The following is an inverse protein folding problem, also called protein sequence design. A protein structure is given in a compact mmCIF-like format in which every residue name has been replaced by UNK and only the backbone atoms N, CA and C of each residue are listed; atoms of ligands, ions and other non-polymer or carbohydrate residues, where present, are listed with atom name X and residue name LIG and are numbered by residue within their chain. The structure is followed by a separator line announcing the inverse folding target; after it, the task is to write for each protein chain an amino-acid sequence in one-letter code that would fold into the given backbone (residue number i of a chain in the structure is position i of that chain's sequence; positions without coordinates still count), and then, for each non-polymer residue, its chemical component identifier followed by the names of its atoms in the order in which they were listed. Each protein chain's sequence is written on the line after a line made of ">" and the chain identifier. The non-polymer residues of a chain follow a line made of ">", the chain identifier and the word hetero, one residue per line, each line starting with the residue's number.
data_IF_045716956500
#
_entry.id   IF_045716956500
#
_cell.length_a   1.000
_cell.length_b   1.000
_cell.length_c   1.000
_cell.angle_alpha   90.00
_cell.angle_beta   90.00
_cell.angle_gamma   90.00
#
_symmetry.space_group_name_H-M   'P 1'
#
loop_
_entity.id
_entity.type
_entity.pdbx_description
1 polymer ?
#
# COMPACT_ATOMS: atom_id res chain seq x y z
N UNK A 1 -24.42 -30.13 2.10
CA UNK A 1 -23.73 -30.83 2.18
C UNK A 1 -22.17 -29.71 1.99
N UNK A 2 -22.43 -28.89 3.01
CA UNK A 2 -21.38 -27.61 2.89
C UNK A 2 -19.51 -28.48 3.40
N UNK A 3 -19.12 -28.90 2.11
CA UNK A 3 -17.76 -29.07 2.12
C UNK A 3 -16.43 -27.69 2.94
N UNK A 4 -16.23 -27.87 3.74
CA UNK A 4 -15.48 -27.15 4.78
C UNK A 4 -14.17 -27.17 4.40
N UNK A 5 -14.11 -26.25 3.26
CA UNK A 5 -12.04 -25.97 2.75
C UNK A 5 -11.46 -24.96 3.68
N UNK A 6 -10.68 -25.02 4.57
CA UNK A 6 -9.80 -23.81 5.29
C UNK A 6 -8.95 -23.11 4.00
N UNK A 7 -8.83 -22.05 3.69
CA UNK A 7 -8.05 -22.14 2.23
C UNK A 7 -7.12 -20.78 3.34
N UNK A 8 -5.96 -20.99 3.40
CA UNK A 8 -4.70 -20.17 3.61
C UNK A 8 -3.97 -19.80 2.93
N UNK A 9 -4.34 -18.12 2.31
CA UNK A 9 -4.17 -17.35 0.81
C UNK A 9 -2.84 -16.68 1.40
N UNK A 10 -1.76 -17.43 1.74
CA UNK A 10 -0.34 -17.01 2.55
C UNK A 10 0.14 -17.70 0.59
N UNK A 11 1.14 -16.80 0.07
CA UNK A 11 2.08 -17.06 -0.84
C UNK A 11 2.93 -18.37 -0.61
N UNK A 12 3.28 -18.83 0.64
CA UNK A 12 4.15 -19.86 1.52
C UNK A 12 3.56 -20.94 0.38
N UNK A 13 2.62 -21.40 -0.16
CA UNK A 13 2.56 -22.73 -0.61
C UNK A 13 2.98 -22.61 -2.12
N UNK A 14 3.89 -22.15 -2.94
CA UNK A 14 4.46 -22.03 -3.97
C UNK A 14 5.17 -21.41 -4.17
N UNK A 15 6.01 -20.45 -3.01
CA UNK A 15 7.16 -20.04 -3.69
C UNK A 15 8.45 -19.67 -2.82
N UNK A 16 8.07 -19.64 -1.37
CA UNK A 16 9.71 -19.09 -0.59
C UNK A 16 9.04 -19.58 1.10
N UNK A 17 9.57 -20.86 1.82
CA UNK A 17 10.27 -20.87 2.86
C UNK A 17 10.81 -20.20 3.42
N UNK A 18 10.62 -19.37 3.90
CA UNK A 18 11.27 -18.43 4.93
C UNK A 18 10.13 -18.12 5.93
N UNK A 19 10.84 -18.07 7.10
CA UNK A 19 10.33 -18.16 8.52
C UNK A 19 9.91 -17.03 9.00
N UNK A 20 8.52 -17.04 9.24
CA UNK A 20 8.32 -16.03 10.36
C UNK A 20 7.73 -16.39 11.20
N UNK A 21 8.25 -16.37 12.59
CA UNK A 21 7.70 -16.51 13.59
C UNK A 21 7.04 -14.89 14.38
N UNK A 22 6.72 -14.35 13.34
CA UNK A 22 6.31 -12.98 13.76
C UNK A 22 4.74 -12.22 13.29
N UNK A 23 4.53 -12.87 12.33
CA UNK A 23 2.89 -12.15 11.90
C UNK A 23 1.89 -12.97 12.96
N UNK A 24 1.44 -11.64 13.49
CA UNK A 24 0.35 -12.69 14.57
C UNK A 24 -0.93 -12.49 14.12
N UNK A 25 -1.11 -11.64 12.43
CA UNK A 25 -2.56 -12.24 11.87
C UNK A 25 -2.55 -12.84 10.57
N UNK A 26 -2.87 -14.00 10.27
CA UNK A 26 -2.91 -13.70 8.50
C UNK A 26 -4.54 -13.79 8.33
N UNK A 27 -4.73 -13.38 7.31
CA UNK A 27 -6.81 -13.48 6.81
C UNK A 27 -6.28 -14.61 6.11
N UNK A 28 -7.04 -15.60 7.05
CA UNK A 28 -7.84 -17.23 7.09
C UNK A 28 -9.13 -16.73 6.46
N UNK A 29 -9.56 -17.39 5.02
CA UNK A 29 -11.08 -17.65 4.73
C UNK A 29 -11.48 -19.06 4.50
N UNK A 30 -12.86 -18.88 4.85
CA UNK A 30 -13.76 -20.13 4.55
C UNK A 30 -14.49 -20.06 3.26
N UNK A 31 -14.49 -21.00 2.55
CA UNK A 31 -15.40 -21.26 1.55
C UNK A 31 -16.62 -22.05 1.29
N UNK A 32 -17.89 -21.26 1.36
CA UNK A 32 -19.04 -21.23 0.59
C UNK A 32 -19.40 -21.59 -0.72
N UNK A 33 -19.26 -22.46 -0.99
CA UNK A 33 -19.66 -22.61 -3.09
C UNK A 33 -19.02 -21.73 -3.56
N UNK A 34 -19.41 -20.95 -4.49
CA UNK A 34 -18.30 -19.95 -5.48
C UNK A 34 -18.35 -18.27 -3.68
N UNK A 35 -17.96 -18.66 -3.10
CA UNK A 35 -17.64 -17.48 -1.83
C UNK A 35 -16.33 -18.09 -1.20
N UNK A 36 -15.70 -17.05 -0.68
CA UNK A 36 -14.78 -17.16 0.30
C UNK A 36 -15.49 -15.97 1.54
N UNK A 37 -15.37 -16.07 2.20
CA UNK A 37 -15.19 -15.04 3.89
C UNK A 37 -13.67 -15.03 4.64
N UNK A 38 -13.73 -14.08 4.54
CA UNK A 38 -12.36 -14.07 5.95
C UNK A 38 -13.25 -14.21 7.61
N UNK A 39 -12.27 -15.00 8.13
CA UNK A 39 -12.60 -14.89 9.48
C UNK A 39 -12.10 -13.89 10.35
N UNK A 40 -11.05 -12.90 10.17
CA UNK A 40 -10.73 -11.65 10.99
C UNK A 40 -11.63 -10.51 10.53
N UNK A 41 -11.61 -9.43 11.23
CA UNK A 41 -12.38 -7.97 10.30
C UNK A 41 -11.01 -7.74 9.73
N UNK A 42 -11.65 -6.69 8.69
CA UNK A 42 -10.89 -5.59 7.95
C UNK A 42 -10.53 -4.95 8.92
N UNK A 43 -10.66 -4.22 10.07
CA UNK A 43 -10.21 -3.57 11.01
C UNK A 43 -9.13 -4.48 11.88
N UNK A 44 -9.71 -5.18 12.26
CA UNK A 44 -8.38 -5.96 13.13
C UNK A 44 -7.14 -6.04 11.80
N UNK A 45 -7.42 -6.95 10.99
CA UNK A 45 -6.33 -7.27 9.90
C UNK A 45 -5.81 -5.26 9.32
N UNK A 46 -6.42 -4.63 9.47
CA UNK A 46 -5.44 -3.18 8.94
C UNK A 46 -4.91 -2.86 10.32
N UNK A 47 -5.41 -2.81 11.48
CA UNK A 47 -4.64 -2.42 13.07
C UNK A 47 -3.63 -3.22 12.86
N UNK A 48 -3.82 -4.51 12.71
CA UNK A 48 -2.11 -5.43 12.91
C UNK A 48 -1.19 -5.44 11.60
N UNK A 49 -1.61 -4.54 10.39
CA UNK A 49 -0.82 -4.74 9.25
C UNK A 49 -0.30 -3.24 9.04
N UNK A 50 -0.52 -2.35 10.39
CA UNK A 50 -0.90 -0.98 10.21
C UNK A 50 -0.58 -0.17 8.97
N UNK A 51 -1.59 -0.56 7.88
CA UNK A 51 -1.59 -0.02 6.08
C UNK A 51 -3.60 -0.71 5.84
N UNK A 52 -3.91 0.48 5.39
CA UNK A 52 -5.18 0.52 4.91
C UNK A 52 -5.21 -0.36 3.65
N UNK A 53 -4.19 -0.85 2.93
CA UNK A 53 -4.47 -1.53 2.15
C UNK A 53 -4.17 -3.03 1.77
N UNK A 54 -4.89 -3.33 1.47
CA UNK A 54 -5.62 -5.11 0.67
C UNK A 54 -4.86 -5.45 -0.30
N UNK A 55 -3.83 -6.02 -1.00
CA UNK A 55 -3.84 -6.53 -2.23
C UNK A 55 -4.00 -7.85 -2.36
N UNK A 56 -4.72 -8.38 -3.61
CA UNK A 56 -5.68 -9.86 -4.06
C UNK A 56 -4.40 -9.24 -5.37
N UNK A 57 -3.29 -10.37 -5.27
CA UNK A 57 -2.80 -10.78 -6.67
C UNK A 57 -3.16 -11.97 -7.35
N UNK A 58 -3.46 -12.31 -8.68
CA UNK A 58 -4.24 -12.78 -9.85
C UNK A 58 -3.33 -13.91 -10.03
N UNK A 59 -3.44 -15.38 -9.56
CA UNK A 59 -2.36 -16.10 -10.35
C UNK A 59 -2.65 -17.19 -11.31
N UNK A 60 -3.77 -16.70 -12.02
CA UNK A 60 -4.45 -17.01 -13.10
C UNK A 60 -4.83 -16.63 -14.07
N UNK A 61 -5.04 -16.84 -15.17
CA UNK A 61 -6.28 -16.10 -16.17
C UNK A 61 -7.55 -15.94 -15.57
N UNK A 62 -8.35 -14.95 -15.99
CA UNK A 62 -9.55 -15.01 -15.61
C UNK A 62 -10.41 -14.19 -16.33
N UNK A 63 -11.29 -14.75 -16.92
CA UNK A 63 -12.35 -13.90 -18.13
C UNK A 63 -12.92 -12.40 -17.61
N UNK A 64 -13.08 -12.89 -16.03
CA UNK A 64 -13.65 -11.47 -15.38
C UNK A 64 -13.39 -11.14 -13.81
N UNK A 65 -12.82 -10.00 -13.32
CA UNK A 65 -12.98 -9.70 -12.32
C UNK A 65 -13.44 -10.52 -10.97
N UNK A 66 -13.19 -11.09 -9.88
CA UNK A 66 -13.83 -11.67 -8.62
C UNK A 66 -14.58 -10.26 -8.01
N UNK A 67 -15.87 -10.74 -7.80
CA UNK A 67 -16.77 -10.01 -6.96
C UNK A 67 -16.28 -9.96 -5.69
N UNK A 68 -16.46 -8.44 -5.10
CA UNK A 68 -15.87 -8.14 -3.75
C UNK A 68 -16.77 -7.58 -3.47
N UNK A 69 -16.93 -8.23 -1.67
CA UNK A 69 -18.46 -8.01 -1.18
C UNK A 69 -17.68 -8.18 0.47
N UNK A 70 -18.30 -7.54 1.26
CA UNK A 70 -18.14 -7.43 2.58
C UNK A 70 -19.31 -7.79 3.56
N UNK A 71 -18.61 -8.72 4.47
CA UNK A 71 -19.92 -9.30 6.01
C UNK A 71 -19.70 -8.60 7.03
N UNK A 72 -20.82 -8.82 7.59
CA UNK A 72 -21.34 -8.19 8.69
C UNK A 72 -20.95 -9.12 9.79
N UNK A 73 -20.69 -10.46 9.35
CA UNK A 73 -20.21 -11.86 9.74
C UNK A 73 -19.05 -12.13 9.60
N UNK A 74 -18.25 -13.05 10.67
CA UNK A 74 -17.20 -13.40 10.05
C UNK A 74 -17.34 -15.39 9.68
N UNK A 75 -16.88 -15.49 9.04
CA UNK A 75 -16.84 -16.82 8.27
C UNK A 75 -16.93 -17.82 8.77
N UNK A 76 -16.50 -17.88 10.58
CA UNK A 76 -16.88 -18.88 11.50
C UNK A 76 -18.29 -18.37 12.07
N UNK A 77 -19.28 -17.27 11.93
CA UNK A 77 -20.21 -16.96 12.49
C UNK A 77 -21.43 -17.58 11.23
N UNK A 78 -20.78 -17.41 10.07
CA UNK A 78 -21.75 -18.21 8.99
C UNK A 78 -21.78 -18.98 9.08
N UNK A 79 -20.95 -19.97 9.22
CA UNK A 79 -20.78 -21.87 9.16
C UNK A 79 -21.81 -21.95 10.31
N UNK A 80 -21.56 -21.49 11.50
CA UNK A 80 -21.99 -21.78 12.37
C UNK A 80 -23.85 -21.52 12.59
N UNK A 81 -24.13 -21.13 12.00
CA UNK A 81 -25.50 -20.57 11.35
C UNK A 81 -26.30 -21.26 10.60
N UNK A 82 -25.84 -22.27 10.01
CA UNK A 82 -26.21 -22.98 8.57
C UNK A 82 -26.63 -21.25 7.79
N UNK A 83 -26.22 -20.31 7.76
CA UNK A 83 -26.28 -18.94 6.82
C UNK A 83 -25.73 -19.03 5.34
N UNK A 84 -26.89 -18.67 4.30
CA UNK A 84 -26.18 -18.42 3.13
C UNK A 84 -25.39 -17.63 3.27
N UNK A 85 -24.10 -17.22 2.83
CA UNK A 85 -23.64 -15.83 2.78
C UNK A 85 -23.43 -14.93 1.75
N UNK A 86 -24.35 -15.67 0.62
CA UNK A 86 -24.94 -14.32 -0.38
C UNK A 86 -25.95 -13.49 0.42
N UNK A 87 -27.01 -13.86 1.32
CA UNK A 87 -27.49 -13.39 1.61
C UNK A 87 -27.34 -11.94 3.00
N UNK A 88 -25.79 -12.13 3.51
CA UNK A 88 -24.97 -11.77 5.03
C UNK A 88 -24.01 -11.15 4.18
N UNK A 89 -24.01 -10.96 2.91
CA UNK A 89 -22.74 -9.96 2.19
C UNK A 89 -23.41 -8.83 1.49
N UNK A 90 -22.72 -7.88 2.09
CA UNK A 90 -22.99 -6.55 0.93
C UNK A 90 -22.05 -6.35 -0.20
N UNK A 91 -22.68 -7.01 -1.13
CA UNK A 91 -22.33 -6.88 -2.48
C UNK A 91 -22.80 -5.93 -3.17
N UNK A 92 -21.46 -5.09 -3.76
CA UNK A 92 -22.40 -4.46 -5.04
C UNK A 92 -21.30 -5.32 -6.46
N UNK A 93 -22.43 -5.35 -7.00
CA UNK A 93 -21.83 -5.81 -8.43
C UNK A 93 -21.00 -4.98 -9.26
N UNK A 94 -20.13 -5.35 -9.68
CA UNK A 94 -19.05 -4.04 -10.64
C UNK A 94 -19.97 -3.01 -11.38
N UNK A 95 -20.98 -3.73 -11.88
CA UNK A 95 -22.29 -2.59 -12.55
C UNK A 95 -22.53 -1.61 -11.52
N UNK A 96 -22.34 -1.67 -10.31
CA UNK A 96 -22.92 -0.99 -9.18
C UNK A 96 -21.98 0.56 -8.96
N UNK A 97 -20.69 0.39 -9.75
CA UNK A 97 -19.84 1.26 -9.47
C UNK A 97 -19.80 1.69 -10.80
N UNK A 98 -20.22 3.32 -11.56
CA UNK A 98 -20.51 3.96 -12.01
C UNK A 98 -18.84 4.41 -12.73
N UNK A 99 -18.62 4.89 -14.00
CA UNK A 99 -17.35 5.17 -14.62
C UNK A 99 -16.50 4.09 -14.68
N UNK A 100 -16.88 2.90 -14.76
CA UNK A 100 -15.12 1.76 -14.80
C UNK A 100 -15.42 0.63 -15.72
N UNK A 101 -14.91 1.15 -17.07
CA UNK A 101 -15.22 -0.16 -17.91
C UNK A 101 -14.20 -1.57 -17.28
N UNK A 102 -13.24 -1.18 -16.83
CA UNK A 102 -12.17 -2.18 -16.56
C UNK A 102 -12.22 -3.14 -15.85
N UNK A 103 -13.71 -3.57 -14.89
CA UNK A 103 -14.11 -4.70 -14.24
C UNK A 103 -14.94 -5.51 -15.10
N UNK A 104 -15.12 -5.62 -16.20
CA UNK A 104 -15.24 -6.37 -17.35
C UNK A 104 -14.25 -7.31 -18.18
N UNK A 105 -13.21 -6.17 -18.36
CA UNK A 105 -11.80 -6.97 -18.94
C UNK A 105 -11.45 -8.00 -18.71
N UNK A 106 -10.77 -8.70 -18.87
CA UNK A 106 -10.02 -10.10 -18.55
C UNK A 106 -9.20 -9.87 -17.56
N UNK A 107 -8.63 -10.49 -16.79
CA UNK A 107 -7.76 -10.06 -15.81
C UNK A 107 -6.77 -11.36 -16.20
N UNK A 108 -5.25 -10.83 -16.28
CA UNK A 108 -4.29 -11.47 -16.47
C UNK A 108 -3.34 -11.86 -15.36
N UNK A 109 -3.16 -13.14 -15.51
CA UNK A 109 -1.86 -13.87 -14.54
C UNK A 109 -0.55 -12.84 -13.93
N UNK A 110 -0.68 -12.42 -12.60
CA UNK A 110 0.07 -11.73 -11.88
C UNK A 110 -0.59 -10.45 -12.17
N UNK A 111 -1.64 -10.00 -12.51
CA UNK A 111 -2.20 -9.28 -12.50
C UNK A 111 -2.82 -8.82 -10.76
N UNK A 112 -3.05 -7.52 -10.26
CA UNK A 112 -3.78 -7.48 -8.86
C UNK A 112 -4.65 -6.60 -8.61
N UNK A 113 -5.51 -6.86 -7.46
CA UNK A 113 -6.47 -5.56 -7.65
C UNK A 113 -5.67 -4.85 -5.82
N UNK A 114 -5.98 -3.96 -5.61
CA UNK A 114 -5.82 -3.35 -4.67
C UNK A 114 -7.02 -2.50 -4.13
N UNK A 115 -7.32 -2.51 -2.63
CA UNK A 115 -8.86 -2.21 -1.94
C UNK A 115 -8.18 -1.45 -1.10
N UNK A 116 -8.37 0.01 -0.93
CA UNK A 116 -8.15 0.34 0.01
C UNK A 116 -9.15 0.48 1.07
N UNK A 117 -9.14 0.84 2.53
CA UNK A 117 -10.10 1.08 3.41
C UNK A 117 -10.38 1.63 4.53
N UNK A 118 -11.22 2.98 4.59
CA UNK A 118 -10.97 3.41 5.39
C UNK A 118 -12.23 3.88 6.08
N UNK A 119 -11.79 3.09 7.71
CA UNK A 119 -13.22 3.38 8.76
C UNK A 119 -13.62 5.43 9.16
N UNK A 120 -14.80 5.05 9.14
CA UNK A 120 -15.47 6.43 9.22
C UNK A 120 -16.55 6.51 10.69
N UNK A 121 -17.21 7.06 11.19
CA UNK A 121 -18.12 7.44 11.94
C UNK A 121 -19.15 6.94 11.54
N UNK A 122 -19.88 6.01 11.59
CA UNK A 122 -21.06 5.17 10.97
C UNK A 122 -21.03 4.41 9.57
N UNK A 123 -19.61 4.17 9.28
CA UNK A 123 -19.60 3.27 8.38
C UNK A 123 -18.14 2.95 7.95
N UNK A 124 -17.46 3.17 6.47
CA UNK A 124 -16.67 2.86 5.80
C UNK A 124 -16.39 3.20 4.56
N UNK A 125 -15.17 3.71 3.92
CA UNK A 125 -15.22 3.43 2.12
C UNK A 125 -13.77 2.67 1.76
N UNK A 126 -14.58 2.33 0.85
CA UNK A 126 -13.36 1.78 -0.03
C UNK A 126 -13.09 1.82 -1.32
N UNK A 127 -11.88 1.98 -1.92
CA UNK A 127 -10.84 2.24 -3.27
C UNK A 127 -10.49 0.94 -3.79
N UNK A 128 -11.30 0.94 -4.92
CA UNK A 128 -10.38 -0.17 -5.80
C UNK A 128 -9.79 0.21 -6.85
N UNK A 129 -8.26 -0.30 -7.00
CA UNK A 129 -7.46 0.05 -8.33
C UNK A 129 -6.99 -1.18 -8.78
N UNK A 130 -6.35 -1.31 -9.67
CA UNK A 130 -6.01 -2.45 -10.86
C UNK A 130 -4.90 -2.13 -11.16
N UNK A 131 -3.54 -2.99 -11.07
CA UNK A 131 -2.56 -2.93 -11.67
C UNK A 131 -2.01 -1.49 -11.25
N UNK A 132 -2.14 -0.45 -10.12
CA UNK A 132 -1.89 0.49 -10.09
C UNK A 132 -1.83 1.68 -11.33
N UNK A 133 -2.65 1.39 -12.11
CA UNK A 133 -3.37 1.90 -13.48
C UNK A 133 -4.33 2.81 -13.55
N UNK A 134 -5.48 1.65 -12.69
CA UNK A 134 -6.82 1.95 -12.50
C UNK A 134 -7.41 2.22 -11.29
N UNK A 135 -7.80 3.04 -10.65
CA UNK A 135 -8.35 3.57 -9.44
C UNK A 135 -9.78 4.04 -9.85
N UNK A 136 -10.78 3.82 -8.96
CA UNK A 136 -12.11 4.34 -8.98
C UNK A 136 -12.55 5.24 -7.64
N UNK A 137 -13.26 6.10 -7.98
CA UNK A 137 -13.65 7.06 -6.47
C UNK A 137 -14.28 5.75 -5.31
N UNK A 138 -13.84 6.63 -4.38
CA UNK A 138 -13.97 6.36 -3.15
C UNK A 138 -15.76 5.69 -2.80
N UNK A 139 -15.91 4.53 -2.40
CA UNK A 139 -17.30 4.55 -2.33
C UNK A 139 -17.52 4.29 -0.93
N UNK A 140 -18.50 4.85 -0.40
CA UNK A 140 -18.69 4.95 1.03
C UNK A 140 -19.95 3.21 1.37
N UNK A 141 -19.75 2.71 2.46
CA UNK A 141 -20.84 1.85 2.88
C UNK A 141 -21.07 2.35 4.15
N UNK A 142 -22.41 2.42 4.30
CA UNK A 142 -23.22 2.62 5.99
C UNK A 142 -23.39 1.16 6.52
N UNK A 143 -22.91 1.21 7.85
CA UNK A 143 -23.11 0.34 8.31
C UNK A 143 -24.46 0.20 9.40
N UNK A 144 -24.91 -1.16 9.46
CA UNK A 144 -26.19 -0.77 10.15
C UNK A 144 -26.01 -0.94 11.89
N UNK A 145 -27.21 -0.05 12.31
CA UNK A 145 -26.61 -0.05 13.97
C UNK A 145 -26.28 -1.29 14.82
N UNK A 146 -25.13 -1.41 15.82
CA UNK A 146 -24.37 -2.28 16.45
C UNK A 146 -23.14 -3.07 15.51
N UNK A 147 -23.46 -3.04 14.37
CA UNK A 147 -22.19 -3.84 13.28
C UNK A 147 -20.72 -2.25 13.22
N UNK A 148 -19.76 -3.05 14.50
CA UNK A 148 -18.34 -1.99 14.35
C UNK A 148 -17.60 -3.05 13.46
N UNK A 149 -17.53 -4.28 13.05
CA UNK A 149 -16.68 -5.24 12.48
C UNK A 149 -17.20 -5.73 10.99
N UNK A 150 -16.78 -5.31 9.80
CA UNK A 150 -16.43 -6.14 8.51
C UNK A 150 -15.62 -7.13 8.44
N UNK A 151 -15.94 -7.78 7.54
CA UNK A 151 -15.27 -9.03 6.81
C UNK A 151 -15.19 -9.13 5.41
N UNK A 152 -14.01 -9.24 4.72
CA UNK A 152 -13.68 -9.37 3.09
C UNK A 152 -14.76 -10.57 3.11
N UNK A 153 -15.14 -10.40 1.76
CA UNK A 153 -15.53 -11.47 0.94
C UNK A 153 -15.64 -11.40 -0.28
N UNK A 154 -15.46 -12.76 -0.88
CA UNK A 154 -14.80 -12.74 -2.83
C UNK A 154 -15.80 -13.73 -3.44
N UNK A 155 -15.98 -13.23 -4.54
CA UNK A 155 -17.36 -14.28 -5.25
C UNK A 155 -16.83 -14.20 -6.59
N UNK A 156 -16.45 -15.67 -6.81
CA UNK A 156 -16.46 -15.67 -8.31
C UNK A 156 -16.42 -17.27 -8.64
N UNK A 157 -17.57 -17.74 -9.97
CA UNK A 157 -17.57 -18.89 -10.44
C UNK A 157 -16.50 -19.50 -11.50
N UNK A 158 -15.23 -18.85 -11.70
CA UNK A 158 -14.22 -19.35 -12.39
C UNK A 158 -12.77 -19.53 -11.31
N UNK A 159 -12.66 -18.99 -10.08
CA UNK A 159 -12.36 -19.13 -9.31
C UNK A 159 -12.51 -20.21 -8.55
N UNK A 160 -13.88 -20.70 -8.18
CA UNK A 160 -13.97 -21.80 -7.31
C UNK A 160 -15.10 -22.86 -8.12
N UNK A 161 -14.91 -23.40 -9.54
CA UNK A 161 -15.03 -24.23 -10.03
C UNK A 161 -15.18 -25.86 -9.01
N UNK A 162 -16.35 -26.99 -10.08
CA UNK A 162 -16.48 -27.88 -8.73
C UNK A 162 -15.40 -28.43 -9.07
N UNK A 163 -14.68 -28.81 -10.45
CA UNK A 163 -13.71 -29.89 -10.94
C UNK A 163 -12.90 -30.24 -9.38
N UNK A 164 -13.28 -31.70 -9.24
CA UNK A 164 -12.03 -31.99 -8.53
C UNK A 164 -10.92 -32.20 -8.72
N UNK A 165 -9.71 -31.96 -7.46
CA UNK A 165 -8.45 -32.30 -7.42
C UNK A 165 -7.78 -30.44 -7.69
N UNK A 166 -8.54 -29.64 -7.94
CA UNK A 166 -7.42 -28.03 -7.73
C UNK A 166 -7.59 -27.45 -6.74
N UNK A 167 -7.17 -27.83 -5.43
CA UNK A 167 -6.62 -27.68 -4.52
C UNK A 167 -5.83 -26.19 -4.44
N UNK A 168 -5.64 -25.08 -5.53
CA UNK A 168 -4.37 -24.53 -5.95
C UNK A 168 -5.66 -22.95 -5.58
N UNK A 169 -5.27 -22.07 -5.09
CA UNK A 169 -5.72 -20.40 -4.74
C UNK A 169 -5.35 -20.12 -5.68
N UNK A 170 -6.48 -19.61 -6.82
CA UNK A 170 -6.04 -19.32 -7.98
C UNK A 170 -5.56 -17.71 -7.36
N UNK A 171 -6.20 -16.92 -6.23
CA UNK A 171 -5.60 -15.73 -6.18
C UNK A 171 -4.81 -15.93 -4.58
N UNK A 172 -3.68 -15.06 -4.38
CA UNK A 172 -2.91 -14.35 -3.24
C UNK A 172 -3.57 -13.12 -2.41
N UNK A 173 -3.29 -13.44 -1.07
CA UNK A 173 -3.42 -11.51 -0.45
C UNK A 173 -2.34 -11.19 0.07
N UNK A 174 -2.02 -10.43 -0.69
CA UNK A 174 -0.49 -9.53 0.11
C UNK A 174 -0.75 -8.78 0.73
N UNK A 175 0.02 -8.32 1.84
CA UNK A 175 -0.41 -6.89 2.58
C UNK A 175 0.83 -5.95 1.89
N UNK A 176 0.77 -4.78 2.33
CA UNK A 176 1.56 -3.79 2.05
C UNK A 176 3.27 -4.00 1.31
N UNK A 177 4.00 -4.40 2.33
CA UNK A 177 5.13 -5.15 2.61
C UNK A 177 5.60 -6.06 1.40
N UNK A 178 4.41 -7.07 1.83
CA UNK A 178 4.49 -8.14 0.70
C UNK A 178 4.42 -8.23 -0.38
N UNK A 179 3.45 -7.00 -0.71
CA UNK A 179 3.21 -6.35 -2.13
C UNK A 179 4.35 -5.80 -2.96
N UNK A 180 5.08 -4.68 -2.10
CA UNK A 180 6.13 -4.08 -2.46
C UNK A 180 7.31 -5.31 -3.27
N UNK A 181 7.33 -6.29 -2.32
CA UNK A 181 8.15 -7.41 -2.32
C UNK A 181 7.99 -8.42 -3.48
N UNK A 182 6.73 -8.63 -3.93
CA UNK A 182 6.53 -9.05 -5.09
C UNK A 182 6.28 -8.40 -6.42
N UNK A 183 6.23 -7.30 -6.43
CA UNK A 183 6.10 -5.72 -7.62
C UNK A 183 8.05 -6.15 -7.92
N UNK A 184 8.91 -6.02 -7.18
CA UNK A 184 10.03 -6.00 -7.12
C UNK A 184 10.66 -6.96 -7.76
N UNK A 185 10.09 -8.33 -7.16
CA UNK A 185 10.09 -9.91 -7.64
C UNK A 185 10.30 -9.82 -9.62
N UNK A 186 8.72 -9.34 -9.53
CA UNK A 186 8.07 -9.32 -10.71
C UNK A 186 9.10 -8.69 -11.81
N UNK A 187 9.52 -7.67 -11.35
CA UNK A 187 10.32 -6.17 -12.39
C UNK A 187 11.51 -7.27 -12.39
N UNK A 188 12.22 -7.92 -11.77
CA UNK A 188 13.48 -8.30 -12.03
C UNK A 188 14.06 -9.38 -13.67
N UNK A 189 15.01 -8.90 -14.76
CA UNK A 189 15.16 -9.63 -15.43
C UNK A 189 14.79 -11.21 -14.51
N UNK A 190 14.89 -12.07 -15.81
CA UNK A 190 14.91 -13.81 -15.67
C UNK A 190 16.15 -14.21 -15.47
N UNK A 191 17.28 -13.14 -16.16
CA UNK A 191 19.11 -13.76 -16.21
C UNK A 191 19.56 -13.27 -15.04
N UNK A 192 18.45 -13.28 -13.49
CA UNK A 192 19.43 -12.86 -12.31
C UNK A 192 18.82 -13.98 -11.15
N UNK A 193 17.78 -15.24 -11.66
CA UNK A 193 16.96 -16.11 -10.95
C UNK A 193 17.85 -17.55 -10.45
N UNK A 194 19.19 -17.39 -11.46
CA UNK A 194 19.56 -18.79 -11.39
C UNK A 194 21.06 -19.16 -10.46
N UNK A 195 21.31 -18.38 -9.66
CA UNK A 195 22.03 -18.13 -8.70
C UNK A 195 22.17 -18.30 -7.36
N UNK A 196 20.92 -18.36 -6.17
CA UNK A 196 20.58 -18.84 -5.18
C UNK A 196 20.68 -20.45 -4.80
N UNK A 197 21.99 -20.67 -4.75
CA UNK A 197 22.41 -22.25 -3.91
C UNK A 197 22.42 -21.15 -2.17
N UNK A 198 21.75 -22.28 -1.45
CA UNK A 198 21.57 -21.69 -0.05
C UNK A 198 22.45 -21.27 1.08
N UNK A 199 23.00 -20.07 1.08
CA UNK A 199 24.11 -19.50 1.88
C UNK A 199 23.18 -20.06 3.46
N UNK A 200 24.06 -20.44 4.52
CA UNK A 200 23.74 -20.66 6.11
C UNK A 200 23.71 -19.32 6.03
N UNK A 201 23.02 -19.15 7.17
CA UNK A 201 22.84 -18.34 8.46
C UNK A 201 23.69 -18.20 9.67
N UNK A 202 25.00 -17.23 9.27
CA UNK A 202 25.71 -17.24 10.63
C UNK A 202 26.25 -15.54 10.61
N UNK A 203 26.43 -15.10 11.70
CA UNK A 203 27.12 -13.83 12.34
C UNK A 203 26.35 -12.42 12.14
N UNK A 204 26.34 -11.63 12.90
CA UNK A 204 26.01 -10.36 13.28
C UNK A 204 26.98 -9.50 11.91
N UNK A 205 26.05 -8.72 10.55
CA UNK A 205 26.97 -8.14 9.97
C UNK A 205 25.64 -7.06 9.50
N UNK A 206 25.84 -5.55 9.81
CA UNK A 206 25.04 -4.64 9.62
C UNK A 206 25.19 -4.65 7.30
N UNK A 207 24.26 -5.06 6.86
CA UNK A 207 24.54 -5.36 5.43
C UNK A 207 23.13 -3.64 5.10
N UNK A 208 23.68 -2.78 4.84
CA UNK A 208 22.96 -1.99 4.32
C UNK A 208 22.81 -2.26 2.85
N UNK A 209 22.11 -3.30 2.25
CA UNK A 209 21.84 -3.56 0.93
C UNK A 209 21.30 -2.32 -0.01
N UNK A 210 22.79 -2.16 -0.59
CA UNK A 210 22.68 -1.32 -1.81
C UNK A 210 21.43 -1.80 -2.57
N UNK A 211 20.03 -1.11 -2.98
CA UNK A 211 19.27 -1.07 -3.91
C UNK A 211 19.39 -0.51 -5.30
N UNK A 212 20.06 -1.31 -6.25
CA UNK A 212 20.63 -0.80 -7.82
C UNK A 212 18.79 -0.85 -8.09
N UNK A 213 18.39 0.05 -7.91
CA UNK A 213 16.93 0.06 -8.32
C UNK A 213 16.83 1.74 -9.31
N UNK A 214 16.66 1.48 -10.46
CA UNK A 214 16.96 2.61 -11.63
C UNK A 214 15.60 3.28 -11.59
N UNK A 215 14.78 3.08 -10.85
CA UNK A 215 13.67 4.03 -10.37
C UNK A 215 13.41 5.40 -9.56
N UNK A 216 13.04 6.35 -9.73
CA UNK A 216 12.50 7.44 -8.99
C UNK A 216 11.76 6.71 -7.97
N UNK A 217 11.52 7.52 -6.45
CA UNK A 217 10.83 6.56 -5.53
C UNK A 217 9.15 7.31 -5.76
N UNK A 218 8.61 6.79 -6.16
CA UNK A 218 6.77 6.44 -6.32
C UNK A 218 6.21 7.27 -4.88
N UNK A 219 5.20 7.84 -4.93
CA UNK A 219 4.29 8.39 -4.10
C UNK A 219 3.48 7.35 -3.32
N UNK A 220 3.34 7.01 -2.26
CA UNK A 220 3.18 5.83 -1.51
C UNK A 220 1.70 5.84 -1.12
N UNK A 221 0.84 6.93 -1.42
CA UNK A 221 -0.75 6.86 -1.49
C UNK A 221 -1.19 6.82 -2.92
N UNK A 222 -0.68 6.91 -4.06
CA UNK A 222 -1.43 6.55 -5.22
C UNK A 222 -0.36 5.30 -6.16
N UNK A 223 0.92 5.26 -5.71
CA UNK A 223 1.90 4.33 -5.98
C UNK A 223 1.67 4.94 -7.74
N UNK A 224 1.24 5.65 -8.27
CA UNK A 224 1.31 6.48 -9.34
C UNK A 224 2.56 7.03 -10.06
N UNK A 225 1.93 8.07 -9.63
CA UNK A 225 3.09 9.83 -9.51
C UNK A 225 4.35 9.37 -8.73
N UNK A 226 5.36 10.27 -9.20
CA UNK A 226 6.94 10.55 -8.17
C UNK A 226 6.63 11.10 -7.19
N UNK A 227 7.19 10.71 -5.55
CA UNK A 227 7.20 11.57 -4.72
C UNK A 227 8.00 12.97 -5.43
N UNK A 228 6.72 13.96 -4.82
CA UNK A 228 7.70 15.29 -5.34
C UNK A 228 7.26 16.20 -4.13
N UNK A 229 6.64 16.01 -2.64
CA UNK A 229 6.58 16.64 -1.83
C UNK A 229 7.60 16.09 -0.51
N UNK A 230 7.76 17.10 -0.31
CA UNK A 230 8.51 16.94 1.29
C UNK A 230 7.75 17.61 2.63
N UNK A 231 7.27 17.25 3.41
CA UNK A 231 6.77 17.44 4.98
C UNK A 231 7.44 18.09 5.45
N UNK A 232 7.13 19.75 6.01
CA UNK A 232 8.05 20.62 6.75
C UNK A 232 7.42 20.61 8.51
N UNK A 233 8.50 20.45 8.92
CA UNK A 233 9.67 20.34 9.03
C UNK A 233 10.25 19.10 9.51
N UNK A 234 9.29 17.95 9.54
CA UNK A 234 9.79 16.68 10.02
C UNK A 234 10.80 16.11 8.58
N UNK A 235 11.29 16.70 7.43
CA UNK A 235 11.64 16.48 6.20
C UNK A 235 10.82 14.85 5.86
N UNK A 236 9.89 14.28 5.75
CA UNK A 236 9.28 12.91 5.02
C UNK A 236 9.05 13.28 4.06
N UNK A 237 9.17 12.64 3.07
CA UNK A 237 8.61 12.62 1.73
C UNK A 237 7.87 11.19 1.39
N UNK A 238 6.88 11.79 1.09
CA UNK A 238 5.99 10.73 1.49
C UNK A 238 4.74 10.12 0.14
N UNK A 239 4.36 11.44 -0.20
CA UNK A 239 3.32 11.90 -1.10
C UNK A 239 3.70 12.39 -2.46
N UNK A 240 2.56 12.53 -3.67
CA UNK A 240 2.90 13.57 -4.87
C UNK A 240 2.17 14.32 -4.41
N UNK A 241 1.80 15.75 -4.96
CA UNK A 241 1.35 17.24 -4.48
C UNK A 241 -0.13 17.09 -4.87
N UNK A 242 -0.42 16.30 -5.77
CA UNK A 242 -1.91 15.55 -5.33
C UNK A 242 -2.69 15.16 -4.47
N UNK A 243 -1.95 13.58 -3.94
CA UNK A 243 -2.00 12.68 -2.71
C UNK A 243 -1.87 14.17 -1.82
N UNK A 244 -0.94 14.66 -1.76
CA UNK A 244 -0.77 15.43 -0.62
C UNK A 244 -2.06 16.89 -0.35
N UNK A 245 -2.14 17.58 -1.22
CA UNK A 245 -3.30 18.67 -1.69
C UNK A 245 -4.73 17.75 -1.17
N UNK A 246 -4.76 16.57 -1.37
CA UNK A 246 -5.91 15.86 -0.91
C UNK A 246 -6.35 15.28 0.38
N UNK A 247 -5.36 15.32 1.18
CA UNK A 247 -4.65 14.41 2.50
C UNK A 247 -4.95 15.85 3.49
N UNK A 248 -4.09 16.94 3.08
CA UNK A 248 -4.58 18.51 3.68
C UNK A 248 -5.88 19.01 3.76
N UNK A 249 -6.65 18.96 2.47
CA UNK A 249 -7.90 19.43 2.10
C UNK A 249 -8.90 18.57 3.40
N UNK A 250 -8.62 17.42 3.31
CA UNK A 250 -9.37 16.36 4.07
C UNK A 250 -9.00 16.61 5.75
N UNK A 251 -7.75 16.83 6.15
CA UNK A 251 -7.85 16.83 7.58
C UNK A 251 -8.13 18.27 7.80
N UNK A 252 -8.05 19.38 7.27
CA UNK A 252 -8.87 20.53 7.52
C UNK A 252 -10.11 20.40 7.43
N UNK A 253 -10.97 19.88 6.42
CA UNK A 253 -12.50 19.66 6.51
C UNK A 253 -12.79 18.89 7.74
N UNK A 254 -12.06 17.73 8.31
CA UNK A 254 -12.56 17.34 9.44
C UNK A 254 -12.08 17.93 10.57
N UNK A 255 -11.49 18.78 11.07
CA UNK A 255 -10.72 19.77 11.70
C UNK A 255 -12.32 20.93 11.70
N UNK A 256 -12.48 21.53 10.78
CA UNK A 256 -13.88 22.11 10.68
C UNK A 256 -14.99 21.65 11.27
N UNK A 257 -15.69 20.05 10.89
CA UNK A 257 -16.44 19.83 11.53
C UNK A 257 -16.19 19.43 12.98
N UNK A 258 -15.13 19.18 13.54
CA UNK A 258 -15.19 19.11 15.36
C UNK A 258 -14.77 20.07 16.03
N UNK A 259 -14.23 21.01 15.21
CA UNK A 259 -14.02 22.49 15.83
C UNK A 259 -14.71 23.64 15.78
N UNK A 260 -15.33 24.71 16.81
CA UNK A 260 -16.04 25.51 17.19
C UNK A 260 -15.19 26.66 16.51
N UNK A 261 -13.72 26.51 16.06
CA UNK A 261 -12.95 27.80 16.32
C UNK A 261 -12.31 28.56 15.29
N UNK A 262 -12.43 29.68 15.50
CA UNK A 262 -12.14 30.28 14.33
C UNK A 262 -10.67 30.76 13.78
N UNK A 263 -9.31 29.73 14.08
CA UNK A 263 -8.23 29.48 14.07
C UNK A 263 -8.18 28.40 12.44
N UNK A 264 -7.17 28.86 11.72
CA UNK A 264 -7.48 27.40 10.86
C UNK A 264 -6.60 26.43 11.35
N UNK A 265 -7.23 25.50 10.58
CA UNK A 265 -6.87 23.96 11.29
C UNK A 265 -5.51 23.50 10.83
N UNK A 266 -5.09 23.46 11.92
CA UNK A 266 -3.42 22.30 11.94
C UNK A 266 -4.00 21.11 11.51
N UNK A 267 -2.53 20.93 10.70
CA UNK A 267 -2.53 19.72 9.62
C UNK A 267 -1.31 18.94 10.87
N UNK A 268 -0.99 17.77 10.61
CA UNK A 268 -0.23 17.01 11.00
C UNK A 268 0.82 15.83 10.55
N UNK A 269 1.92 15.48 9.91
CA UNK A 269 2.58 14.65 9.43
C UNK A 269 1.49 13.16 9.35
N UNK A 270 1.36 12.67 8.59
CA UNK A 270 0.68 11.07 8.71
C UNK A 270 1.94 9.98 9.14
N UNK A 271 3.16 10.12 9.28
CA UNK A 271 3.83 8.95 9.66
C UNK A 271 4.79 10.15 10.99
N UNK A 272 5.24 10.51 11.25
CA UNK A 272 5.66 11.03 12.34
C UNK A 272 4.54 12.01 13.31
N UNK A 273 3.47 12.28 12.79
CA UNK A 273 2.36 13.35 13.86
C UNK A 273 2.82 14.50 14.63
N UNK A 274 4.51 15.03 13.94
CA UNK A 274 4.75 16.13 14.29
C UNK A 274 3.78 17.25 13.06
N UNK A 275 3.77 18.48 13.56
CA UNK A 275 3.05 19.83 13.27
C UNK A 275 3.41 20.16 11.91
N UNK A 276 2.70 20.28 11.02
CA UNK A 276 3.07 20.30 9.25
C UNK A 276 2.98 22.47 9.46
N UNK A 277 4.34 23.08 9.20
CA UNK A 277 4.44 24.21 8.84
C UNK A 277 4.60 24.54 7.43
N UNK A 278 4.80 23.74 6.70
CA UNK A 278 4.81 23.94 5.32
C UNK A 278 4.87 22.45 4.39
N UNK A 279 4.94 22.60 3.09
CA UNK A 279 5.22 21.98 1.88
C UNK A 279 6.40 22.54 1.38
N UNK A 280 7.79 21.42 1.17
CA UNK A 280 8.64 21.83 -0.02
C UNK A 280 8.40 21.11 -0.55
N UNK A 281 8.60 21.74 -2.01
CA UNK A 281 8.49 20.42 -3.38
C UNK A 281 10.24 20.07 -3.50
N UNK A 282 10.39 19.01 -4.11
CA UNK A 282 11.04 18.03 -4.37
C UNK A 282 11.15 17.78 -5.31
N UNK A 283 12.36 17.53 -6.02
CA UNK A 283 13.09 16.79 -7.28
C UNK A 283 14.33 16.16 -7.40
N UNK A 284 14.16 14.73 -7.70
CA UNK A 284 14.86 13.86 -8.00
C UNK A 284 15.63 14.09 -9.57
N UNK A 285 16.71 14.71 -9.58
CA UNK A 285 17.90 14.85 -10.55
C UNK A 285 18.77 13.79 -10.88
N UNK A 286 19.34 12.66 -10.42
CA UNK A 286 19.93 12.09 -10.62
C UNK A 286 19.48 10.97 -9.10
N UNK A 287 19.77 9.58 -9.41
CA UNK A 287 19.43 7.90 -9.39
C UNK A 287 20.72 7.77 -8.06
N UNK A 288 21.51 8.79 -8.10
CA UNK A 288 22.62 8.72 -6.90
C UNK A 288 23.22 10.02 -6.60
N UNK A 289 23.75 9.81 -5.33
CA UNK A 289 24.51 11.17 -4.63
C UNK A 289 25.24 11.33 -5.64
N UNK A 290 25.20 12.80 -6.00
CA UNK A 290 26.30 13.14 -7.22
C UNK A 290 27.44 13.91 -6.15
N UNK A 291 27.34 13.85 -5.16
CA UNK A 291 28.81 14.53 -4.20
C UNK A 291 29.70 13.31 -4.16
N UNK A 292 29.11 11.89 -4.07
CA UNK A 292 30.23 11.16 -3.74
C UNK A 292 29.68 9.75 -4.31
N UNK A 293 28.92 9.71 -4.99
CA UNK A 293 28.27 8.40 -5.92
C UNK A 293 27.52 7.30 -5.26
N UNK A 294 27.39 7.45 -3.89
CA UNK A 294 26.52 6.75 -3.07
C UNK A 294 25.17 6.68 -3.81
N UNK A 295 24.22 5.23 -3.17
CA UNK A 295 23.49 5.15 -3.88
C UNK A 295 21.91 6.06 -2.55
N UNK A 296 22.78 6.68 -1.36
CA UNK A 296 21.67 7.00 -0.87
C UNK A 296 21.08 9.05 -1.03
N UNK A 297 20.11 9.42 -1.60
CA UNK A 297 19.43 10.42 -1.34
C UNK A 297 18.15 10.82 -0.36
N UNK A 298 19.16 11.46 1.07
CA UNK A 298 18.96 11.82 2.01
C UNK A 298 18.99 13.35 1.80
N UNK A 299 19.03 14.12 1.01
CA UNK A 299 19.34 15.85 1.31
C UNK A 299 18.40 16.16 0.44
N UNK A 300 18.33 17.47 0.39
CA UNK A 300 17.45 18.10 -0.44
C UNK A 300 17.90 20.05 -0.11
N UNK A 301 18.35 20.82 -1.17
CA UNK A 301 18.48 21.97 -0.78
C UNK A 301 17.04 22.38 -0.58
N UNK A 302 17.28 23.12 0.74
CA UNK A 302 15.86 23.76 1.18
C UNK A 302 15.90 25.16 1.80
N UNK A 303 15.15 25.45 2.74
CA UNK A 303 14.73 26.58 3.01
C UNK A 303 14.01 27.45 2.65
N UNK A 304 14.26 28.68 3.24
CA UNK A 304 13.05 29.85 2.69
C UNK A 304 14.21 30.05 0.68
N UNK A 305 12.80 29.89 0.01
CA UNK A 305 13.94 29.93 -1.60
C UNK A 305 14.69 29.02 -1.79
N UNK A 306 15.19 27.80 -1.32
CA UNK A 306 15.32 26.63 -1.57
C UNK A 306 14.83 26.10 -2.82
N UNK A 307 15.66 25.16 -3.68
CA UNK A 307 15.25 25.15 -5.25
C UNK A 307 14.63 23.63 -5.23
N UNK A 308 14.85 22.78 -4.00
CA UNK A 308 14.09 21.86 -4.03
C UNK A 308 14.69 20.27 -4.56
N UNK A 309 16.00 20.59 -5.11
CA UNK A 309 16.79 19.71 -5.54
C UNK A 309 17.25 18.88 -4.45
N UNK A 310 17.08 17.29 -4.71
CA UNK A 310 17.42 16.21 -3.83
C UNK A 310 18.99 16.15 -4.37
N UNK A 311 20.11 16.04 -3.52
CA UNK A 311 21.05 16.49 -3.73
C UNK A 311 22.13 15.07 -3.34
N UNK A 312 21.60 14.46 -2.79
CA UNK A 312 22.60 12.88 -2.29
C UNK A 312 22.35 12.37 -0.65
N UNK A 313 23.36 11.89 -0.20
CA UNK A 313 23.54 11.62 1.07
C UNK A 313 23.91 12.48 2.10
N UNK A 314 23.02 12.64 2.99
CA UNK A 314 22.87 14.20 4.23
C UNK A 314 24.43 15.03 4.43
N UNK A 315 25.44 13.58 4.83
CA UNK A 315 26.29 14.05 5.26
C UNK A 315 27.64 15.49 4.04
N UNK A 316 27.35 14.66 2.55
CA UNK A 316 28.07 15.03 2.27
C UNK A 316 27.35 16.44 1.24
N UNK A 317 25.98 16.72 1.41
CA UNK A 317 25.21 17.39 1.39
C UNK A 317 25.48 19.00 2.28
N UNK A 318 25.28 18.37 3.60
CA UNK A 318 26.07 19.27 4.73
C UNK A 318 27.78 20.07 4.19
N UNK A 319 28.47 19.10 4.36
CA UNK A 319 29.75 19.75 3.79
C UNK A 319 29.64 20.92 2.78
N UNK A 320 28.76 20.35 1.56
CA UNK A 320 29.02 21.65 0.28
C UNK A 320 27.98 22.53 0.86
N UNK A 321 26.89 22.65 2.18
CA UNK A 321 26.36 23.95 2.69
C UNK A 321 27.27 24.82 3.11
N UNK A 322 28.26 24.21 4.41
CA UNK A 322 29.03 25.01 4.94
C UNK A 322 30.43 25.33 4.02
N UNK A 323 30.51 25.23 2.81
CA UNK A 323 30.98 25.44 1.67
C UNK A 323 30.64 26.92 1.03
N UNK A 324 29.77 27.83 1.74
CA UNK A 324 29.34 28.77 0.50
C UNK A 324 28.40 28.20 -0.56
N UNK A 325 27.63 27.13 -1.39
CA UNK A 325 28.03 26.32 -2.00
C UNK A 325 26.87 26.68 -3.19
N UNK A 326 26.64 26.73 -4.45
CA UNK A 326 25.21 26.77 -4.97
C UNK A 326 24.62 25.55 -5.43
N UNK A 327 23.45 25.37 -5.71
CA UNK A 327 23.04 24.22 -5.86
C UNK A 327 23.56 23.54 -7.28
N UNK A 328 24.28 21.95 -7.57
CA UNK A 328 24.94 21.70 -8.36
C UNK A 328 24.18 21.43 -9.90
N UNK A 329 22.79 20.96 -9.26
CA UNK A 329 21.75 20.80 -10.31
C UNK A 329 21.11 22.41 -11.19
N UNK A 330 20.56 22.98 -10.52
CA UNK A 330 20.02 24.68 -10.73
C UNK A 330 21.04 25.70 -10.76
N UNK A 331 22.28 25.88 -10.09
CA UNK A 331 23.00 26.82 -9.43
C UNK A 331 22.28 27.82 -8.42
N UNK A 332 21.00 27.58 -8.14
CA UNK A 332 20.42 28.26 -6.44
C UNK A 332 21.06 28.28 -5.40
N UNK A 333 21.54 29.64 -4.89
CA UNK A 333 22.17 29.39 -3.78
C UNK A 333 21.73 27.93 -2.69
N UNK A 334 22.30 27.47 -1.80
CA UNK A 334 22.10 26.42 -0.90
C UNK A 334 22.21 27.21 0.49
N UNK A 335 20.51 27.38 0.88
CA UNK A 335 20.36 28.32 1.90
C UNK A 335 20.32 27.19 3.23
N UNK A 336 19.56 26.23 3.00
CA UNK A 336 19.49 24.94 3.55
C UNK A 336 19.64 23.48 3.57
N UNK A 337 20.41 22.61 3.63
CA UNK A 337 20.03 21.42 4.05
C UNK A 337 19.28 20.75 4.47
N UNK A 338 18.10 20.13 4.25
CA UNK A 338 16.98 19.53 4.61
C UNK A 338 17.47 17.91 4.54
N UNK A 339 17.19 17.08 6.29
CA UNK A 339 17.32 16.21 6.08
C UNK A 339 16.17 15.44 5.62
N UNK A 340 16.25 14.37 4.53
CA UNK A 340 15.00 14.10 3.78
C UNK A 340 14.95 12.26 4.17
N UNK A 341 13.59 12.21 4.84
CA UNK A 341 13.17 10.78 5.28
C UNK A 341 12.69 10.15 3.72
N UNK A 342 12.88 9.49 2.98
CA UNK A 342 12.16 8.88 2.27
C UNK A 342 11.55 7.70 2.86
N UNK A 343 10.29 7.69 2.90
CA UNK A 343 9.78 6.07 3.41
C UNK A 343 10.01 5.56 2.31
N UNK A 344 10.97 5.06 2.43
CA UNK A 344 11.28 3.35 1.83
C UNK A 344 10.85 2.56 2.34
N UNK A 345 9.46 1.37 1.97
CA UNK A 345 9.41 0.47 2.65
C UNK A 345 10.13 -0.40 3.24
N UNK A 346 9.77 0.16 4.96
CA UNK A 346 10.66 -0.64 6.02
C UNK A 346 10.73 -2.10 5.78
N UNK A 347 11.23 -3.09 5.45
CA UNK A 347 11.07 -4.33 6.02
C UNK A 347 11.53 -4.06 7.51
N UNK A 348 10.33 -5.42 8.62
CA UNK A 348 10.62 -5.12 9.35
C UNK A 348 9.91 -6.57 9.82
#
# INVERSE_FOLDING_TARGET
>A
MVKHVVWNCSLEQRFLSFGRDTLKYTMNFKRFENCLVADISLRQYIESHSSPLITIIFMTDLMELPTIGFSCRSAAQIAASDMNPNRNMLFKKWSDYRDCNWFYEPVKKNEFLSIFVQFQTGGFSVRFGRNLTYSIPDHFFKLPPNVCDIYLGISSCEIFEPEEESKMCNFALLDAADMVKWVHLRNRPLATLTSIESIPCSSKANIQLALNSSQEPLCSWCCEKKIDTLLVPCGHAVSCSECHKNYISNERKKALTESSQKSPPIVFCPICREQLNGIGRICFRSKKCILCGCNQLSAVAGGPKGCGCVLGCFEKAIQLQQKASECPFCKTPIVQVIHMYLQEHRDN
#
